data_IF_117608150850
#
_entry.id   IF_117608150850
#
_cell.length_a   1.000
_cell.length_b   1.000
_cell.length_c   1.000
_cell.angle_alpha   90.00
_cell.angle_beta   90.00
_cell.angle_gamma   90.00
#
_symmetry.space_group_name_H-M   'P 1'
#
loop_
_entity.id
_entity.type
_entity.pdbx_description
1 polymer ?
#
# COMPACT_ATOMS: atom_id res chain seq x y z
N UNK A 1 6.62 -19.06 47.05
CA UNK A 1 6.52 -19.16 45.85
C UNK A 1 5.37 -18.12 45.15
N UNK A 2 6.31 -16.41 44.77
CA UNK A 2 4.63 -15.75 44.63
C UNK A 2 4.78 -16.40 43.03
N UNK A 3 3.59 -16.64 42.65
CA UNK A 3 2.76 -16.94 41.84
C UNK A 3 3.62 -15.68 40.55
N UNK A 4 3.97 -16.11 38.86
CA UNK A 4 4.22 -14.91 38.26
C UNK A 4 3.11 -14.37 37.35
N UNK A 5 1.52 -15.10 38.29
CA UNK A 5 0.51 -14.26 37.62
C UNK A 5 -0.35 -14.13 38.62
N UNK A 6 -2.09 -13.28 38.26
CA UNK A 6 -3.55 -12.77 39.29
C UNK A 6 -3.76 -13.85 38.86
N UNK A 7 -4.32 -14.52 39.72
CA UNK A 7 -5.54 -15.92 39.21
C UNK A 7 -6.70 -15.67 40.08
N UNK A 8 -7.16 -15.10 39.00
CA UNK A 8 -8.68 -14.51 39.60
C UNK A 8 -9.50 -15.78 38.14
N UNK A 9 -11.21 -15.81 38.43
CA UNK A 9 -11.82 -16.25 37.64
C UNK A 9 -11.84 -15.96 36.38
N UNK A 10 -12.35 -16.76 35.08
CA UNK A 10 -12.62 -16.07 33.71
C UNK A 10 -13.71 -15.18 34.08
N UNK A 11 -14.66 -14.95 34.29
CA UNK A 11 -15.32 -14.07 35.19
C UNK A 11 -15.19 -12.86 34.93
N UNK A 12 -14.22 -12.94 36.11
CA UNK A 12 -13.45 -11.82 36.56
C UNK A 12 -12.42 -11.06 36.02
N UNK A 13 -11.54 -11.69 34.59
CA UNK A 13 -10.81 -11.75 33.77
C UNK A 13 -11.34 -10.90 32.71
N UNK A 14 -12.48 -11.76 31.76
CA UNK A 14 -13.05 -10.75 31.26
C UNK A 14 -13.93 -9.57 31.11
N UNK A 15 -14.59 -9.27 32.32
CA UNK A 15 -14.91 -8.14 33.01
C UNK A 15 -13.92 -6.96 32.90
N UNK A 16 -12.74 -7.68 33.45
CA UNK A 16 -11.49 -6.31 33.29
C UNK A 16 -11.09 -6.58 31.84
N UNK A 17 -11.13 -7.45 31.19
CA UNK A 17 -11.09 -7.36 29.72
C UNK A 17 -11.68 -6.23 28.86
N UNK A 18 -12.93 -6.52 29.11
CA UNK A 18 -13.76 -5.97 28.95
C UNK A 18 -14.37 -4.92 29.14
N UNK A 19 -13.72 -4.16 29.89
CA UNK A 19 -14.20 -3.05 30.87
C UNK A 19 -13.89 -1.56 29.69
N UNK A 20 -12.48 -1.59 29.41
CA UNK A 20 -12.09 0.11 28.74
C UNK A 20 -12.54 -0.79 27.22
N UNK A 21 -13.19 -1.25 26.57
CA UNK A 21 -13.87 -1.73 25.45
C UNK A 21 -15.02 -1.47 25.44
N UNK A 22 -16.35 -2.20 26.51
CA UNK A 22 -17.29 -1.41 26.83
C UNK A 22 -17.57 -0.07 26.91
N UNK A 23 -16.46 0.56 27.25
CA UNK A 23 -16.48 2.25 27.62
C UNK A 23 -16.81 2.91 26.58
N UNK A 24 -15.69 2.82 25.32
CA UNK A 24 -15.97 3.16 24.13
C UNK A 24 -17.53 2.93 23.30
N UNK A 25 -17.65 1.35 23.81
CA UNK A 25 -18.94 1.19 22.90
C UNK A 25 -20.16 2.27 23.20
N UNK A 26 -20.15 2.32 25.12
CA UNK A 26 -21.06 3.44 25.61
C UNK A 26 -20.56 5.00 25.22
N UNK A 27 -19.42 5.17 25.08
CA UNK A 27 -19.13 6.20 24.45
C UNK A 27 -19.39 6.94 23.22
N UNK A 28 -19.35 5.86 22.16
CA UNK A 28 -19.96 6.21 20.50
C UNK A 28 -21.60 5.90 20.63
N UNK A 29 -22.06 5.01 21.09
CA UNK A 29 -23.49 4.50 20.95
C UNK A 29 -24.17 5.67 21.40
N UNK A 30 -24.28 7.08 21.97
CA UNK A 30 -24.92 8.16 22.31
C UNK A 30 -25.28 8.17 20.57
N UNK A 31 -26.50 8.69 20.57
CA UNK A 31 -27.59 8.97 19.29
C UNK A 31 -27.11 9.69 18.66
N UNK A 32 -26.57 11.04 19.36
CA UNK A 32 -26.22 12.28 19.02
C UNK A 32 -24.35 12.54 18.85
N UNK A 33 -23.95 11.61 18.74
CA UNK A 33 -22.14 11.50 19.13
C UNK A 33 -21.80 11.80 17.58
N UNK A 34 -21.37 13.13 18.15
CA UNK A 34 -20.99 14.10 16.71
C UNK A 34 -19.27 13.53 15.81
N UNK A 35 -19.87 13.52 14.67
CA UNK A 35 -18.23 13.31 13.23
C UNK A 35 -16.72 13.09 14.59
N UNK A 36 -16.57 14.33 15.42
CA UNK A 36 -15.20 14.89 15.33
C UNK A 36 -15.19 13.96 16.72
N UNK A 37 -15.31 13.35 17.51
CA UNK A 37 -15.63 12.32 18.57
C UNK A 37 -14.68 10.69 17.70
N UNK A 38 -14.74 10.99 16.68
CA UNK A 38 -13.94 9.63 15.98
C UNK A 38 -12.79 10.43 15.63
N UNK A 39 -11.92 10.49 16.54
CA UNK A 39 -10.35 10.66 16.57
C UNK A 39 -9.59 9.60 16.73
N UNK A 40 -8.15 9.92 16.21
CA UNK A 40 -6.87 8.69 16.19
C UNK A 40 -6.78 8.16 17.56
N UNK A 41 -6.84 9.03 18.70
CA UNK A 41 -6.72 8.33 20.25
C UNK A 41 -7.84 7.50 20.28
N UNK A 42 -9.51 7.46 19.72
CA UNK A 42 -10.29 7.01 20.16
C UNK A 42 -10.12 5.65 19.05
N UNK A 43 -10.01 5.61 18.03
CA UNK A 43 -9.58 4.09 16.77
C UNK A 43 -8.26 3.33 18.11
N UNK A 44 -7.33 4.30 18.25
CA UNK A 44 -6.05 3.19 18.97
C UNK A 44 -6.33 2.96 20.13
N UNK A 45 -7.42 3.47 20.99
CA UNK A 45 -8.27 2.95 22.20
C UNK A 45 -8.76 1.68 21.89
N UNK A 46 -10.06 1.45 20.95
CA UNK A 46 -10.92 0.53 20.05
C UNK A 46 -9.98 -0.48 19.71
N UNK A 47 -8.94 -0.15 18.55
CA UNK A 47 -8.36 -1.27 18.61
C UNK A 47 -7.26 -2.05 19.80
N UNK A 48 -6.58 -1.21 20.43
CA UNK A 48 -5.96 -2.19 21.25
C UNK A 48 -6.82 -2.70 22.49
N UNK A 49 -8.05 -2.19 22.87
CA UNK A 49 -8.88 -2.93 23.86
C UNK A 49 -9.50 -4.35 23.02
N UNK A 50 -10.15 -4.08 21.63
CA UNK A 50 -10.48 -5.44 21.02
C UNK A 50 -9.57 -6.66 21.35
N UNK A 51 -8.20 -5.84 20.46
CA UNK A 51 -7.63 -7.02 20.34
C UNK A 51 -6.92 -7.63 21.28
N UNK A 52 -6.96 -7.28 22.67
CA UNK A 52 -6.44 -7.79 23.67
C UNK A 52 -7.83 -8.79 24.14
N UNK A 53 -9.08 -8.27 24.18
CA UNK A 53 -9.81 -8.79 24.45
C UNK A 53 -10.54 -9.83 23.74
N UNK A 54 -10.17 -9.99 22.33
CA UNK A 54 -10.12 -11.19 21.42
C UNK A 54 -9.32 -11.84 21.09
N UNK A 55 -8.00 -11.85 21.70
CA UNK A 55 -6.46 -12.64 22.06
C UNK A 55 -7.13 -13.32 23.53
N UNK A 56 -7.85 -12.63 24.17
CA UNK A 56 -8.36 -13.36 25.77
C UNK A 56 -9.30 -14.22 25.44
N UNK A 57 -10.69 -13.99 24.73
CA UNK A 57 -11.59 -14.27 24.36
C UNK A 57 -10.77 -15.73 23.80
N UNK A 58 -10.39 -15.97 22.37
CA UNK A 58 -9.66 -16.87 21.80
C UNK A 58 -8.71 -17.79 22.78
N UNK A 59 -8.07 -17.49 23.83
CA UNK A 59 -7.19 -18.13 24.55
C UNK A 59 -8.43 -19.21 25.37
N UNK A 60 -9.32 -18.64 25.56
CA UNK A 60 -10.22 -19.66 26.05
C UNK A 60 -11.05 -20.27 25.54
N UNK A 61 -11.11 -19.97 24.46
CA UNK A 61 -12.25 -20.97 23.11
C UNK A 61 -13.58 -20.36 22.86
N UNK A 62 -13.74 -19.25 22.96
CA UNK A 62 -14.53 -18.54 22.26
C UNK A 62 -15.13 -18.83 20.63
N UNK A 63 -14.00 -18.97 19.81
CA UNK A 63 -13.84 -19.55 18.73
C UNK A 63 -14.78 -20.86 18.62
N UNK A 64 -14.82 -21.56 19.70
CA UNK A 64 -15.67 -23.24 19.85
C UNK A 64 -16.96 -23.19 20.55
N UNK A 65 -16.97 -21.93 21.00
CA UNK A 65 -18.15 -21.67 22.15
C UNK A 65 -19.64 -20.65 20.95
N UNK A 66 -20.69 -21.53 21.38
CA UNK A 66 -22.08 -20.96 20.50
C UNK A 66 -22.47 -19.50 21.38
N UNK A 67 -22.21 -19.93 22.98
CA UNK A 67 -22.39 -18.83 23.62
C UNK A 67 -21.54 -17.82 23.42
N UNK A 68 -20.38 -17.56 23.27
CA UNK A 68 -19.33 -16.71 23.19
C UNK A 68 -18.74 -16.23 21.79
N UNK A 69 -19.33 -17.03 20.78
CA UNK A 69 -18.55 -16.79 19.20
C UNK A 69 -19.21 -15.78 18.66
N UNK A 70 -20.76 -14.81 19.40
CA UNK A 70 -20.95 -13.38 18.55
C UNK A 70 -20.12 -12.49 19.05
N UNK A 71 -19.85 -12.45 20.61
CA UNK A 71 -19.22 -11.73 21.55
C UNK A 71 -17.35 -11.14 20.92
N UNK A 72 -17.36 -12.21 20.72
CA UNK A 72 -15.63 -12.41 19.95
C UNK A 72 -15.40 -11.92 18.62
N UNK A 73 -16.30 -12.38 17.42
CA UNK A 73 -16.73 -11.54 16.21
C UNK A 73 -16.79 -10.19 15.99
N UNK A 74 -17.75 -10.00 17.28
CA UNK A 74 -17.98 -8.46 17.12
C UNK A 74 -16.73 -7.46 17.65
N UNK A 75 -15.51 -8.30 18.50
CA UNK A 75 -14.22 -7.74 19.25
C UNK A 75 -13.26 -7.70 17.80
N UNK A 76 -13.32 -8.91 17.47
CA UNK A 76 -12.92 -8.78 15.52
C UNK A 76 -12.89 -7.65 14.66
N UNK A 77 -14.63 -7.60 14.37
CA UNK A 77 -14.76 -6.41 13.05
C UNK A 77 -14.31 -5.24 13.67
N UNK A 78 -14.81 -4.83 15.49
CA UNK A 78 -14.49 -3.55 15.76
C UNK A 78 -12.68 -3.48 15.34
N UNK A 79 -11.79 -4.00 15.99
CA UNK A 79 -10.47 -3.86 15.95
C UNK A 79 -10.34 -4.07 14.32
N UNK A 80 -10.58 -4.61 13.08
CA UNK A 80 -10.26 -4.50 12.29
C UNK A 80 -10.96 -3.23 11.09
N UNK A 81 -12.32 -2.68 11.63
CA UNK A 81 -12.66 -1.13 11.46
C UNK A 81 -12.21 -0.29 11.54
N UNK A 82 -11.66 -0.25 13.22
CA UNK A 82 -11.14 1.11 13.50
C UNK A 82 -9.45 1.06 13.00
N UNK A 83 -9.26 -0.10 12.77
CA UNK A 83 -7.49 -0.39 12.09
C UNK A 83 -7.82 0.80 10.97
N UNK A 84 -8.71 0.30 9.98
CA UNK A 84 -9.04 0.85 8.41
C UNK A 84 -9.38 2.36 8.94
N UNK A 85 -10.19 2.44 9.88
CA UNK A 85 -10.73 3.86 10.11
C UNK A 85 -9.44 4.87 10.74
N UNK A 86 -8.57 4.06 11.55
CA UNK A 86 -7.66 5.07 11.60
C UNK A 86 -6.17 5.37 10.58
N UNK A 87 -6.01 4.61 10.03
CA UNK A 87 -5.43 3.99 8.33
C UNK A 87 -6.03 6.06 7.45
N UNK A 88 -7.00 5.61 7.54
CA UNK A 88 -8.00 6.89 6.49
C UNK A 88 -8.55 8.22 7.33
N UNK A 89 -8.16 8.20 8.22
CA UNK A 89 -8.21 9.55 9.49
C UNK A 89 -7.13 9.82 8.75
N UNK A 90 -5.61 8.92 9.35
CA UNK A 90 -3.64 9.46 8.69
C UNK A 90 -3.82 10.54 7.54
N UNK A 91 -5.03 9.59 6.58
CA UNK A 91 -4.56 10.42 5.18
C UNK A 91 -5.69 11.65 5.61
N UNK A 92 -6.77 11.82 5.89
CA UNK A 92 -6.87 13.18 5.81
C UNK A 92 -6.80 14.00 7.10
N UNK A 93 -6.04 14.00 7.80
CA UNK A 93 -5.23 14.85 8.74
C UNK A 93 -4.24 14.92 8.16
N UNK A 94 -3.67 14.77 7.28
CA UNK A 94 -2.04 14.74 6.66
C UNK A 94 -2.09 15.36 4.89
N UNK A 95 -3.64 15.50 4.44
CA UNK A 95 -3.94 15.80 3.55
C UNK A 95 -3.17 17.27 2.78
N UNK A 96 -3.41 18.27 3.95
CA UNK A 96 -2.67 19.58 3.99
C UNK A 96 -0.94 19.70 3.92
N UNK A 97 -0.37 18.64 3.76
CA UNK A 97 1.47 17.89 4.01
C UNK A 97 1.42 17.67 2.90
N UNK A 98 -0.01 16.55 2.33
CA UNK A 98 0.82 16.21 1.17
C UNK A 98 0.84 16.91 -0.16
N UNK A 99 2.03 17.01 -1.14
CA UNK A 99 1.96 17.81 -2.07
C UNK A 99 1.81 16.75 -3.49
N UNK A 100 0.44 16.23 -3.66
CA UNK A 100 -0.49 15.56 -5.20
C UNK A 100 -1.14 16.83 -5.36
N UNK A 101 -1.17 16.84 -6.81
CA UNK A 101 -2.04 17.24 -6.89
C UNK A 101 -4.00 16.79 -7.02
N UNK A 102 -4.73 17.13 -7.59
CA UNK A 102 -6.04 16.93 -7.61
C UNK A 102 -6.82 16.41 -6.94
N UNK A 103 -6.47 16.42 -5.39
CA UNK A 103 -6.94 15.55 -4.61
C UNK A 103 -9.03 15.73 -4.03
N UNK A 104 -9.73 16.36 -4.28
CA UNK A 104 -10.16 17.24 -4.29
C UNK A 104 -11.59 15.85 -4.38
N UNK A 105 -11.80 14.76 -5.21
CA UNK A 105 -12.34 13.81 -5.03
C UNK A 105 -12.47 12.90 -4.42
N UNK A 106 -10.86 12.89 -4.31
CA UNK A 106 -10.03 12.01 -3.30
C UNK A 106 -10.12 12.01 -2.00
N UNK A 107 -10.53 13.40 -1.65
CA UNK A 107 -11.08 13.58 -0.37
C UNK A 107 -12.55 13.59 0.26
N UNK A 108 -13.31 13.57 -1.03
CA UNK A 108 -14.62 13.67 -0.77
C UNK A 108 -15.04 11.84 -0.63
N UNK A 109 -14.21 11.10 -1.34
CA UNK A 109 -14.66 9.68 -1.10
C UNK A 109 -14.28 9.01 -0.06
N UNK A 110 -12.94 9.81 0.31
CA UNK A 110 -12.32 9.65 1.78
C UNK A 110 -13.33 10.15 3.03
N UNK A 111 -13.37 11.49 2.74
CA UNK A 111 -14.69 11.33 4.27
C UNK A 111 -16.00 10.87 3.85
N UNK A 112 -16.30 10.18 2.76
CA UNK A 112 -17.57 8.92 2.48
C UNK A 112 -16.94 8.05 3.43
N UNK A 113 -15.94 7.33 3.11
CA UNK A 113 -15.33 6.12 3.37
C UNK A 113 -15.54 6.12 4.81
N UNK A 114 -15.11 7.41 5.93
CA UNK A 114 -15.02 7.49 7.26
C UNK A 114 -16.32 7.66 7.37
N UNK A 115 -17.35 8.07 7.16
CA UNK A 115 -18.85 7.96 7.62
C UNK A 115 -19.33 6.52 7.68
N UNK A 116 -19.18 6.11 6.81
CA UNK A 116 -19.47 4.64 6.18
C UNK A 116 -18.92 4.11 7.53
N UNK A 117 -17.44 3.90 7.85
CA UNK A 117 -17.04 3.24 9.31
C UNK A 117 -16.96 3.59 10.60
N UNK A 118 -17.38 5.06 10.70
CA UNK A 118 -18.03 5.55 11.67
C UNK A 118 -19.21 5.10 12.30
N UNK A 119 -20.57 5.18 11.58
CA UNK A 119 -21.77 4.67 10.99
C UNK A 119 -21.59 2.99 11.51
N UNK A 120 -20.80 2.51 11.10
CA UNK A 120 -20.69 0.94 11.02
C UNK A 120 -20.36 0.71 12.78
N UNK A 121 -19.51 1.31 13.43
CA UNK A 121 -19.16 1.35 14.48
C UNK A 121 -19.89 1.72 15.66
N UNK A 122 -20.60 2.99 15.52
CA UNK A 122 -21.67 3.33 16.34
C UNK A 122 -22.98 2.16 16.57
N UNK A 123 -23.19 1.69 15.37
CA UNK A 123 -24.01 0.41 14.90
C UNK A 123 -24.08 -0.87 15.56
N UNK A 124 -22.61 -1.09 15.93
CA UNK A 124 -22.02 -2.51 16.56
C UNK A 124 -22.12 -1.86 17.86
N UNK A 125 -21.49 -0.45 18.34
CA UNK A 125 -21.92 -0.57 19.51
C UNK A 125 -23.14 -1.32 20.48
N UNK A 126 -24.03 -1.05 20.48
CA UNK A 126 -25.14 -1.29 20.93
C UNK A 126 -25.23 -2.84 20.97
N UNK A 127 -25.18 -3.38 20.00
CA UNK A 127 -25.18 -4.78 20.07
C UNK A 127 -24.15 -5.18 20.53
N UNK A 128 -23.08 -5.01 20.99
CA UNK A 128 -22.02 -5.42 21.91
C UNK A 128 -21.97 -5.03 23.31
N UNK A 129 -22.91 -4.12 23.67
CA UNK A 129 -23.57 -3.95 25.18
C UNK A 129 -24.58 -4.78 25.45
N UNK A 130 -25.52 -5.30 24.58
CA UNK A 130 -26.34 -6.11 24.68
C UNK A 130 -25.69 -7.42 24.56
N UNK A 131 -24.93 -7.89 24.04
CA UNK A 131 -24.32 -9.24 23.95
C UNK A 131 -23.23 -9.19 25.27
N UNK A 132 -22.49 -8.33 25.73
CA UNK A 132 -21.75 -8.10 26.69
C UNK A 132 -22.73 -8.76 27.88
N UNK A 133 -24.11 -7.77 28.25
CA UNK A 133 -25.11 -8.14 29.18
C UNK A 133 -25.76 -9.91 28.81
N UNK A 134 -25.90 -10.14 28.06
CA UNK A 134 -26.51 -11.30 27.91
C UNK A 134 -25.36 -12.62 28.46
N UNK A 135 -24.17 -12.13 28.07
CA UNK A 135 -22.78 -12.93 28.87
C UNK A 135 -22.58 -12.64 30.22
N UNK A 136 -23.32 -12.13 31.14
CA UNK A 136 -23.38 -11.35 32.09
C UNK A 136 -22.18 -11.21 32.37
N UNK A 137 -21.38 -9.91 31.96
CA UNK A 137 -20.47 -9.37 31.79
C UNK A 137 -20.84 -7.73 32.70
N UNK A 138 -20.26 -7.84 33.68
CA UNK A 138 -20.71 -6.19 34.35
C UNK A 138 -19.85 -4.68 33.64
N UNK A 139 -21.17 -4.46 33.47
CA UNK A 139 -20.78 -2.94 32.31
C UNK A 139 -20.31 -1.90 33.69
N UNK A 140 -19.08 -1.25 32.89
CA UNK A 140 -18.41 -0.17 33.54
C UNK A 140 -19.00 1.21 34.28
N UNK A 141 -19.00 1.17 35.46
CA UNK A 141 -19.61 2.44 36.00
C UNK A 141 -18.91 3.49 35.59
N UNK A 142 -17.92 4.01 35.71
CA UNK A 142 -17.33 5.01 35.12
C UNK A 142 -17.15 4.83 33.24
N UNK A 143 -17.09 6.25 32.57
CA UNK A 143 -17.09 6.57 31.35
C UNK A 143 -16.30 7.33 30.93
N UNK A 144 -16.04 7.32 29.40
CA UNK A 144 -15.07 7.74 28.84
C UNK A 144 -15.76 9.70 27.98
N UNK A 145 -14.85 11.02 28.48
CA UNK A 145 -15.13 12.01 27.95
C UNK A 145 -14.58 12.58 26.36
N UNK A 146 -15.08 13.57 25.95
CA UNK A 146 -14.49 14.29 24.99
C UNK A 146 -12.80 14.58 25.31
N UNK A 147 -12.35 14.92 26.28
CA UNK A 147 -11.38 14.95 26.91
C UNK A 147 -9.87 14.45 26.87
N UNK A 148 -11.04 12.74 26.64
CA UNK A 148 -9.89 11.19 26.62
C UNK A 148 -9.50 11.14 25.42
N UNK A 149 -10.20 11.80 24.17
CA UNK A 149 -9.78 11.23 22.98
C UNK A 149 -9.46 12.81 22.12
N UNK A 150 -8.77 13.83 22.40
CA UNK A 150 -8.45 14.56 21.86
C UNK A 150 -7.78 14.73 20.04
N UNK A 151 -8.44 15.66 19.36
CA UNK A 151 -7.85 14.99 18.33
C UNK A 151 -6.27 15.48 18.19
N UNK A 152 -5.72 15.06 17.14
CA UNK A 152 -3.78 15.19 17.16
C UNK A 152 -4.10 16.67 16.19
N UNK A 153 -4.57 17.49 15.50
CA UNK A 153 -4.38 19.04 14.76
C UNK A 153 -4.60 19.79 15.32
N UNK A 154 -3.24 20.38 15.57
CA UNK A 154 -2.85 21.90 16.52
C UNK A 154 -2.76 23.27 15.58
N UNK A 155 -2.70 24.22 15.77
CA UNK A 155 -2.24 25.32 14.69
C UNK A 155 -0.84 25.55 15.27
N UNK A 156 0.16 24.82 16.64
CA UNK A 156 1.66 25.08 17.07
C UNK A 156 2.31 24.31 16.21
N UNK A 157 3.65 24.36 15.92
CA UNK A 157 4.28 23.93 15.63
C UNK A 157 5.42 23.65 16.42
N UNK A 158 6.44 22.36 16.78
CA UNK A 158 7.41 22.45 17.44
C UNK A 158 8.61 23.20 16.71
N UNK A 159 9.77 23.62 17.25
CA UNK A 159 11.13 24.32 16.70
C UNK A 159 11.74 23.27 16.03
N UNK A 160 12.69 23.96 14.89
CA UNK A 160 13.22 23.04 14.30
C UNK A 160 14.48 23.68 14.45
N UNK A 161 15.36 22.30 15.38
CA UNK A 161 16.45 23.21 15.74
C UNK A 161 17.70 21.57 15.89
N UNK A 162 17.09 21.21 15.45
CA UNK A 162 18.10 19.44 14.92
C UNK A 162 19.40 19.82 13.71
N UNK A 163 20.74 20.07 14.35
CA UNK A 163 21.60 20.10 13.43
C UNK A 163 21.59 18.92 12.55
N UNK A 164 21.68 19.23 11.20
CA UNK A 164 21.73 18.10 9.97
C UNK A 164 22.97 17.77 9.03
N UNK A 165 24.11 17.73 9.44
CA UNK A 165 24.85 18.37 7.82
C UNK A 165 25.00 16.94 6.46
N UNK A 166 24.50 17.70 5.34
CA UNK A 166 24.40 16.40 4.50
C UNK A 166 25.33 16.04 3.65
N UNK A 167 25.71 14.68 3.80
CA UNK A 167 27.05 13.30 3.38
C UNK A 167 26.13 13.37 1.89
N UNK A 168 27.40 13.57 1.10
CA UNK A 168 27.49 12.63 -0.41
C UNK A 168 26.32 11.49 -1.17
N UNK A 169 26.33 10.87 0.18
CA UNK A 169 25.47 9.67 -0.24
C UNK A 169 24.05 9.20 -0.39
N UNK A 170 23.68 11.04 -0.61
CA UNK A 170 22.02 11.23 -0.82
C UNK A 170 21.82 10.48 -2.26
N UNK A 171 22.93 10.86 -3.13
CA UNK A 171 22.48 10.90 -4.33
C UNK A 171 22.08 9.53 -5.19
N UNK A 172 22.65 8.72 -4.78
CA UNK A 172 22.37 6.82 -5.02
C UNK A 172 21.33 6.48 -3.85
N UNK A 173 21.09 6.83 -2.79
CA UNK A 173 19.79 6.57 -2.18
C UNK A 173 18.77 6.94 -2.90
N UNK A 174 18.36 8.30 -3.76
CA UNK A 174 17.51 8.77 -4.41
C UNK A 174 17.26 8.03 -5.39
N UNK A 175 18.52 7.21 -6.12
CA UNK A 175 18.48 6.97 -7.08
C UNK A 175 17.66 5.55 -7.05
N UNK A 176 18.02 4.47 -5.96
CA UNK A 176 17.25 3.51 -5.40
C UNK A 176 15.77 3.45 -4.94
N UNK A 177 15.37 4.93 -4.37
CA UNK A 177 14.06 5.25 -3.78
C UNK A 177 13.33 5.69 -4.84
N UNK A 178 13.38 5.72 -6.22
CA UNK A 178 13.30 6.66 -7.31
C UNK A 178 12.55 5.07 -8.26
N UNK A 179 13.61 4.19 -8.44
CA UNK A 179 13.57 3.18 -9.08
C UNK A 179 13.19 1.54 -8.13
N UNK A 180 12.59 1.92 -7.31
CA UNK A 180 12.23 1.03 -6.16
C UNK A 180 10.60 1.57 -6.38
N UNK A 181 10.13 2.57 -6.22
CA UNK A 181 8.69 3.35 -6.46
C UNK A 181 8.14 2.69 -8.03
N UNK A 182 9.31 2.58 -8.71
CA UNK A 182 8.57 2.97 -10.20
C UNK A 182 8.80 1.03 -10.32
N UNK A 183 9.48 0.49 -9.70
CA UNK A 183 9.34 -1.07 -9.66
C UNK A 183 8.05 -1.51 -9.40
N UNK A 184 7.99 -1.48 -8.18
CA UNK A 184 6.80 -1.09 -7.30
C UNK A 184 5.19 -0.93 -8.48
N UNK A 185 5.37 0.14 -8.88
CA UNK A 185 4.65 0.83 -9.69
C UNK A 185 3.70 -0.40 -11.11
N UNK A 186 5.04 -0.89 -11.13
CA UNK A 186 4.97 -1.60 -12.38
C UNK A 186 4.35 -3.15 -12.14
N UNK A 187 5.17 -3.14 -11.19
CA UNK A 187 4.25 -4.55 -10.50
C UNK A 187 2.84 -4.23 -10.02
N UNK A 188 2.52 -3.42 -9.50
CA UNK A 188 0.87 -2.99 -9.15
C UNK A 188 0.03 -3.06 -10.48
N UNK A 189 0.37 -2.39 -11.06
CA UNK A 189 -0.33 -2.08 -12.78
C UNK A 189 -1.02 -3.36 -12.98
N UNK A 190 -1.00 -3.95 -13.15
CA UNK A 190 -1.62 -5.69 -13.67
C UNK A 190 -2.78 -5.98 -13.12
N UNK A 191 -2.97 -5.13 -11.57
CA UNK A 191 -4.29 -5.15 -10.70
C UNK A 191 -5.16 -4.73 -11.38
N UNK A 192 -4.81 -3.60 -12.06
CA UNK A 192 -6.02 -2.49 -13.30
C UNK A 192 -7.23 -2.13 -12.51
N UNK A 193 -7.25 -1.59 -11.20
CA UNK A 193 -8.51 -0.62 -10.76
C UNK A 193 -8.69 0.69 -11.24
N UNK A 194 -8.91 0.87 -12.30
CA UNK A 194 -8.80 2.03 -13.40
C UNK A 194 -10.21 2.86 -13.44
N UNK A 195 -11.21 1.81 -13.18
CA UNK A 195 -12.68 2.16 -13.18
C UNK A 195 -13.35 1.63 -12.05
N UNK A 196 -14.52 1.64 -11.56
CA UNK A 196 -15.59 1.57 -10.98
C UNK A 196 -16.17 0.47 -11.51
N UNK A 197 -16.36 -0.53 -10.36
CA UNK A 197 -16.85 -1.91 -10.56
C UNK A 197 -18.28 -1.97 -9.76
N UNK A 198 -19.68 -2.60 -10.34
CA UNK A 198 -20.83 -3.27 -9.86
C UNK A 198 -20.32 -4.42 -8.52
N UNK A 199 -21.55 -4.35 -7.90
CA UNK A 199 -21.19 -5.38 -6.70
C UNK A 199 -21.26 -6.55 -7.33
N UNK A 200 -22.12 -7.50 -8.11
CA UNK A 200 -21.27 -8.36 -8.76
C UNK A 200 -19.57 -8.48 -9.25
N UNK A 201 -19.53 -7.55 -9.76
CA UNK A 201 -17.77 -7.56 -10.53
C UNK A 201 -17.22 -7.79 -9.40
N UNK A 202 -17.09 -7.08 -8.25
CA UNK A 202 -16.27 -6.54 -6.69
C UNK A 202 -16.49 -8.03 -6.22
N UNK A 203 -17.45 -8.76 -6.01
CA UNK A 203 -17.60 -9.86 -5.34
C UNK A 203 -17.28 -11.01 -6.26
N UNK A 204 -16.72 -10.88 -7.66
CA UNK A 204 -16.15 -12.18 -8.52
C UNK A 204 -14.52 -11.67 -8.11
N UNK A 205 -14.14 -10.43 -7.71
CA UNK A 205 -12.87 -10.33 -8.00
C UNK A 205 -12.16 -10.28 -6.72
N UNK A 206 -13.11 -10.85 -5.01
CA UNK A 206 -12.24 -11.07 -4.14
C UNK A 206 -12.74 -12.45 -3.47
N UNK A 207 -12.12 -13.18 -3.32
CA UNK A 207 -10.63 -13.46 -3.36
C UNK A 207 -9.79 -13.94 -4.70
N UNK A 208 -10.58 -13.91 -5.57
CA UNK A 208 -9.86 -13.92 -6.77
C UNK A 208 -8.95 -13.37 -7.64
N UNK A 209 -9.11 -12.58 -7.86
CA UNK A 209 -8.47 -11.37 -8.59
C UNK A 209 -7.45 -10.70 -7.38
N UNK A 210 -8.25 -10.15 -6.46
CA UNK A 210 -7.46 -9.67 -5.43
C UNK A 210 -7.55 -9.75 -3.76
N UNK A 211 -6.64 -10.32 -3.12
CA UNK A 211 -7.00 -11.25 -1.64
C UNK A 211 -5.74 -10.13 -0.45
N UNK A 212 -6.66 -9.95 0.70
CA UNK A 212 -5.98 -9.72 1.73
C UNK A 212 -4.41 -9.63 1.74
N UNK A 213 -4.03 -10.85 1.43
CA UNK A 213 -2.41 -11.47 1.23
C UNK A 213 -1.25 -10.69 0.12
N UNK A 214 -2.28 -10.40 -0.97
CA UNK A 214 -1.33 -9.80 -1.97
C UNK A 214 -1.14 -8.43 -1.39
N UNK A 215 -2.80 -7.52 -1.18
CA UNK A 215 -2.21 -6.44 -0.21
C UNK A 215 -1.29 -6.06 0.51
N UNK A 216 -1.66 -6.90 1.51
CA UNK A 216 -0.42 -7.03 2.79
C UNK A 216 1.09 -7.11 1.97
N UNK A 217 1.73 -8.43 0.84
CA UNK A 217 2.80 -7.87 0.33
C UNK A 217 3.02 -6.08 0.25
N UNK A 218 1.99 -5.56 -0.96
CA UNK A 218 1.91 -4.17 -1.33
C UNK A 218 2.56 -3.44 -0.16
N UNK A 219 1.68 -3.79 0.47
CA UNK A 219 1.54 -2.68 1.75
C UNK A 219 3.22 -2.59 2.42
N UNK A 220 3.58 -3.76 2.39
CA UNK A 220 5.05 -4.16 3.14
C UNK A 220 6.26 -3.53 1.57
N UNK A 221 5.98 -3.56 0.74
CA UNK A 221 6.98 -3.22 -0.62
C UNK A 221 6.92 -1.28 -0.12
N UNK A 222 5.89 -0.87 0.01
CA UNK A 222 5.42 0.30 0.34
C UNK A 222 6.05 1.18 1.30
N UNK A 223 5.68 0.23 2.51
CA UNK A 223 6.37 0.48 3.75
C UNK A 223 8.03 0.59 3.94
N UNK A 224 8.61 -0.29 3.35
CA UNK A 224 9.92 -0.68 3.26
C UNK A 224 10.40 0.21 1.86
N UNK A 225 9.91 0.89 1.34
CA UNK A 225 10.16 2.29 0.30
C UNK A 225 10.26 3.60 1.39
N UNK A 226 9.16 4.10 2.16
CA UNK A 226 8.96 5.17 3.05
C UNK A 226 9.79 5.36 3.41
N UNK A 227 9.98 3.87 4.64
CA UNK A 227 11.37 3.57 5.50
C UNK A 227 12.65 4.14 5.38
N UNK A 228 13.09 3.39 4.37
CA UNK A 228 14.31 3.73 3.68
C UNK A 228 14.45 4.89 3.24
N UNK A 229 13.78 6.09 2.68
CA UNK A 229 13.23 7.71 2.29
C UNK A 229 13.84 8.17 3.60
N UNK A 230 12.84 7.63 4.43
CA UNK A 230 13.18 8.73 5.59
C UNK A 230 14.15 8.30 6.51
N UNK A 231 15.09 7.47 6.64
CA UNK A 231 16.15 7.14 6.80
C UNK A 231 17.07 7.40 6.28
N UNK A 232 16.86 7.55 4.63
CA UNK A 232 17.97 7.36 3.42
C UNK A 232 18.06 8.31 3.06
N UNK A 233 17.34 9.64 3.11
CA UNK A 233 17.21 10.65 2.05
C UNK A 233 16.69 11.95 2.75
N UNK A 234 15.88 12.12 3.59
CA UNK A 234 15.68 12.85 4.70
C UNK A 234 16.72 13.69 5.63
N UNK A 235 17.04 14.80 5.63
CA UNK A 235 18.06 14.98 6.81
C UNK A 235 17.21 16.57 6.90
N UNK A 236 17.33 17.01 8.05
CA UNK A 236 17.03 18.60 7.91
C UNK A 236 15.54 18.56 7.67
N UNK A 237 14.79 17.56 8.05
CA UNK A 237 13.18 17.60 8.04
C UNK A 237 12.50 18.56 6.53
N UNK A 238 10.93 18.35 6.66
CA UNK A 238 10.71 18.77 5.91
C UNK A 238 9.74 20.20 5.37
N UNK A 239 10.79 20.90 6.11
CA UNK A 239 10.34 22.51 5.82
C UNK A 239 11.71 22.90 4.71
N UNK A 240 12.58 22.62 4.96
CA UNK A 240 13.91 22.83 3.89
C UNK A 240 14.68 22.00 2.76
N UNK A 241 13.30 20.82 2.78
CA UNK A 241 14.12 19.50 1.75
C UNK A 241 13.45 20.08 0.42
N UNK A 242 14.34 19.35 -0.31
CA UNK A 242 14.13 19.56 -2.21
C UNK A 242 12.57 19.19 -2.32
N UNK A 243 11.74 19.87 -2.66
CA UNK A 243 9.83 20.00 -2.98
C UNK A 243 9.67 18.41 -4.15
N UNK A 244 10.89 18.22 -5.05
CA UNK A 244 10.08 16.91 -5.74
C UNK A 244 10.29 15.72 -5.02
N UNK A 245 11.35 15.57 -4.20
CA UNK A 245 11.35 14.53 -3.00
C UNK A 245 10.09 14.17 -1.65
N UNK A 246 9.77 15.60 -1.36
CA UNK A 246 8.77 15.79 -0.12
C UNK A 246 7.31 15.22 -1.05
N UNK A 247 6.66 15.70 -2.47
CA UNK A 247 6.00 14.90 -3.56
C UNK A 247 6.07 13.31 -3.72
N UNK A 248 7.20 12.83 -4.00
CA UNK A 248 7.37 12.21 -4.12
C UNK A 248 7.39 10.81 -2.69
N UNK A 249 7.38 11.69 -1.57
CA UNK A 249 7.06 11.18 -0.44
C UNK A 249 5.77 10.95 0.11
N UNK A 250 5.00 12.07 -0.64
CA UNK A 250 3.36 12.34 -0.40
C UNK A 250 2.80 10.75 -1.59
N UNK A 251 3.03 10.77 -2.61
CA UNK A 251 2.58 9.88 -3.30
C UNK A 251 3.12 8.41 -2.67
N UNK A 252 3.90 7.65 -2.44
CA UNK A 252 3.82 6.35 -1.79
C UNK A 252 3.49 6.11 0.22
N UNK A 253 3.50 7.24 0.84
CA UNK A 253 2.73 7.57 1.99
C UNK A 253 1.18 7.99 1.58
N UNK A 254 0.76 7.93 0.72
CA UNK A 254 -0.81 7.61 0.77
C UNK A 254 -1.06 6.53 0.59
N UNK A 255 -0.49 6.28 -0.64
CA UNK A 255 -0.61 4.56 -1.59
C UNK A 255 -0.06 3.61 0.16
N UNK A 256 0.92 3.60 0.70
CA UNK A 256 0.83 3.08 1.91
C UNK A 256 -0.10 2.77 2.81
N UNK A 257 -0.91 4.12 3.58
CA UNK A 257 -2.17 4.29 4.44
C UNK A 257 -3.23 3.72 3.39
N UNK A 258 -3.66 3.87 2.17
CA UNK A 258 -4.39 2.99 1.62
C UNK A 258 -4.55 1.56 1.42
N UNK A 259 -3.05 0.96 0.87
CA UNK A 259 -3.32 -0.41 1.14
C UNK A 259 -3.46 -0.59 2.98
N UNK A 260 -2.76 -0.46 3.93
CA UNK A 260 -2.91 -0.61 5.35
C UNK A 260 -4.54 -0.93 5.70
N UNK A 261 -5.63 0.22 4.67
CA UNK A 261 -6.77 -0.16 4.91
C UNK A 261 -7.44 -1.10 4.00
N UNK A 262 -6.92 -1.20 3.00
CA UNK A 262 -7.53 -2.49 1.97
C UNK A 262 -7.37 -3.55 2.99
N UNK A 263 -6.13 -4.01 2.85
CA UNK A 263 -5.68 -5.27 3.53
C UNK A 263 -6.75 -5.55 5.06
N UNK A 264 -7.38 -4.72 5.73
CA UNK A 264 -8.00 -4.50 6.68
C UNK A 264 -9.49 -5.05 6.63
N UNK A 265 -9.29 -4.13 5.14
CA UNK A 265 -11.02 -4.11 4.87
C UNK A 265 -11.02 -5.64 4.32
N UNK A 266 -10.23 -5.85 3.01
CA UNK A 266 -10.61 -7.03 2.61
C UNK A 266 -10.45 -8.57 3.56
N UNK A 267 -9.73 -8.64 4.78
CA UNK A 267 -9.37 -9.64 5.95
C UNK A 267 -10.43 -9.31 6.08
N UNK A 268 -11.48 -8.04 6.63
CA UNK A 268 -12.70 -8.78 7.37
C UNK A 268 -13.50 -9.34 6.23
N UNK A 269 -13.68 -8.60 4.95
CA UNK A 269 -14.73 -9.11 4.15
C UNK A 269 -14.33 -10.99 3.97
N UNK A 270 -13.08 -11.47 3.85
CA UNK A 270 -12.65 -12.83 3.42
C UNK A 270 -13.25 -13.18 4.40
N UNK A 271 -12.80 -13.01 5.65
CA UNK A 271 -12.82 -13.87 6.80
C UNK A 271 -14.07 -14.29 7.58
N UNK A 272 -14.93 -13.31 7.80
CA UNK A 272 -16.26 -12.71 8.47
C UNK A 272 -17.68 -12.18 7.80
N UNK A 273 -17.34 -11.77 6.68
CA UNK A 273 -18.59 -11.59 5.57
C UNK A 273 -18.57 -12.79 4.33
N UNK A 274 -17.76 -13.30 3.64
CA UNK A 274 -17.48 -14.08 2.86
C UNK A 274 -18.17 -15.39 3.20
N UNK A 275 -19.14 -15.61 2.39
CA UNK A 275 -19.50 -17.19 2.77
C UNK A 275 -18.42 -18.68 2.29
N UNK A 276 -18.18 -18.89 3.12
CA UNK A 276 -17.08 -20.11 3.03
C UNK A 276 -17.66 -21.77 3.10
N UNK A 277 -18.98 -22.16 3.45
CA UNK A 277 -19.67 -22.54 3.73
C UNK A 277 -20.16 -23.58 5.26
N UNK A 278 -19.99 -22.09 5.95
CA UNK A 278 -20.05 -22.87 7.39
C UNK A 278 -21.53 -22.90 8.04
N UNK A 279 -21.72 -23.51 8.51
CA UNK A 279 -23.07 -24.38 8.85
C UNK A 279 -23.57 -23.58 10.79
N UNK A 280 -24.87 -23.48 10.77
CA UNK A 280 -25.39 -23.40 12.22
C UNK A 280 -24.94 -21.60 12.31
N UNK A 281 -24.29 -22.00 13.89
CA UNK A 281 -23.78 -20.78 14.77
C UNK A 281 -22.63 -19.82 13.99
N UNK A 282 -21.85 -20.23 12.97
CA UNK A 282 -21.11 -19.34 12.08
C UNK A 282 -21.86 -18.37 11.10
N UNK A 283 -22.59 -19.23 10.11
CA UNK A 283 -23.81 -18.68 9.67
C UNK A 283 -24.41 -17.73 9.84
N UNK A 284 -25.12 -18.05 11.08
CA UNK A 284 -26.14 -16.96 11.92
C UNK A 284 -25.35 -15.42 12.69
N UNK A 285 -23.93 -15.81 13.03
CA UNK A 285 -23.27 -14.77 12.91
C UNK A 285 -22.94 -14.06 12.16
N UNK A 286 -22.49 -14.68 10.83
CA UNK A 286 -21.82 -14.35 9.45
C UNK A 286 -23.10 -13.21 9.19
N UNK A 287 -24.12 -13.78 9.16
CA UNK A 287 -26.00 -13.30 8.68
C UNK A 287 -25.75 -11.87 9.54
N UNK A 288 -25.66 -11.94 10.63
CA UNK A 288 -25.96 -10.76 11.85
C UNK A 288 -24.75 -9.67 11.56
N UNK A 289 -23.32 -9.92 11.25
CA UNK A 289 -22.40 -9.10 11.26
C UNK A 289 -22.46 -8.39 9.67
N UNK A 290 -23.00 -9.18 8.41
CA UNK A 290 -23.76 -8.59 7.07
C UNK A 290 -24.59 -7.80 7.38
N UNK A 291 -25.66 -7.77 8.21
CA UNK A 291 -26.58 -6.74 8.96
C UNK A 291 -26.29 -5.64 9.28
N UNK A 292 -25.06 -5.44 10.22
CA UNK A 292 -24.41 -4.56 10.81
C UNK A 292 -23.11 -3.44 10.09
N UNK A 293 -22.78 -4.43 8.72
CA UNK A 293 -21.60 -4.13 8.17
C UNK A 293 -22.17 -4.24 6.35
N UNK A 294 -22.54 -3.52 6.00
CA UNK A 294 -22.99 -3.80 4.49
C UNK A 294 -22.14 -4.10 3.92
N UNK A 295 -21.39 -5.17 3.01
CA UNK A 295 -20.83 -6.27 2.10
C UNK A 295 -20.82 -5.26 1.23
N UNK A 296 -21.73 -4.71 0.22
CA UNK A 296 -21.91 -4.06 -0.61
C UNK A 296 -21.04 -2.68 -0.57
N UNK A 297 -21.33 -1.89 0.49
CA UNK A 297 -20.59 -0.50 0.96
C UNK A 297 -19.00 -1.25 0.87
N UNK A 298 -18.68 -2.00 2.04
CA UNK A 298 -17.72 -2.36 2.43
C UNK A 298 -16.54 -2.67 1.19
N UNK A 299 -17.26 -3.35 0.04
CA UNK A 299 -15.95 -3.79 -1.14
C UNK A 299 -16.25 -2.38 -2.18
N UNK A 300 -16.93 -1.80 -2.32
CA UNK A 300 -16.92 -0.66 -3.03
C UNK A 300 -16.16 0.80 -2.27
N UNK A 301 -16.08 0.32 -1.35
CA UNK A 301 -14.83 1.66 -0.56
C UNK A 301 -13.48 0.86 -0.10
N UNK A 302 -13.55 -0.76 -0.46
CA UNK A 302 -12.48 -1.19 -0.56
C UNK A 302 -11.74 -1.12 -2.09
N UNK A 303 -12.73 -1.40 -2.98
CA UNK A 303 -12.03 -1.42 -4.21
C UNK A 303 -12.41 0.13 -4.95
N UNK A 304 -13.48 0.09 -5.06
CA UNK A 304 -13.57 1.53 -6.07
C UNK A 304 -13.16 2.88 -5.55
N UNK A 305 -12.66 2.48 -4.27
CA UNK A 305 -12.00 3.93 -3.86
C UNK A 305 -10.75 3.25 -3.02
N UNK A 306 -10.25 2.61 -2.23
CA UNK A 306 -8.84 2.06 -2.28
C UNK A 306 -8.16 2.12 -2.73
N UNK A 307 -8.21 0.58 -3.61
CA UNK A 307 -7.95 0.24 -4.37
C UNK A 307 -7.56 1.18 -6.26
N UNK A 308 -8.45 1.76 -6.15
CA UNK A 308 -8.01 2.90 -7.03
C UNK A 308 -7.34 4.15 -6.88
N UNK A 309 -7.46 4.04 -5.78
CA UNK A 309 -6.28 5.50 -5.42
C UNK A 309 -5.20 5.10 -5.16
N UNK A 310 -5.41 3.71 -4.75
CA UNK A 310 -3.71 3.33 -4.84
C UNK A 310 -3.15 2.95 -6.10
N UNK A 311 -4.10 2.59 -7.11
CA UNK A 311 -3.60 2.48 -8.81
C UNK A 311 -3.12 3.84 -9.04
N UNK A 312 -4.30 4.64 -8.56
CA UNK A 312 -4.17 6.21 -9.57
C UNK A 312 -2.53 6.90 -8.65
N UNK A 313 -2.41 7.04 -7.64
CA UNK A 313 -1.25 7.75 -6.47
C UNK A 313 -0.14 7.01 -7.44
N UNK A 314 0.41 5.60 -7.55
CA UNK A 314 1.30 4.68 -8.32
C UNK A 314 1.22 5.54 -9.47
N UNK A 315 0.32 5.50 -10.54
CA UNK A 315 0.51 6.02 -11.93
C UNK A 315 0.98 7.47 -12.36
N UNK A 316 0.25 8.25 -11.33
CA UNK A 316 0.63 10.01 -11.28
C UNK A 316 1.77 9.82 -11.22
N UNK A 317 2.65 9.31 -10.09
CA UNK A 317 4.02 9.28 -9.30
C UNK A 317 4.81 8.67 -10.27
N UNK A 318 4.46 7.93 -10.95
CA UNK A 318 5.56 7.69 -12.33
C UNK A 318 6.14 8.62 -12.69
N UNK A 319 5.95 9.98 -13.29
CA UNK A 319 6.05 10.97 -14.16
C UNK A 319 7.19 11.51 -13.24
N UNK A 320 7.09 11.65 -11.56
CA UNK A 320 7.72 12.69 -11.41
C UNK A 320 9.29 11.67 -10.57
N UNK A 321 9.06 10.26 -10.45
CA UNK A 321 9.79 9.21 -9.79
C UNK A 321 10.65 8.98 -11.06
N UNK A 322 10.69 9.29 -12.26
CA UNK A 322 11.52 9.22 -13.37
C UNK A 322 12.11 10.57 -13.93
N UNK A 323 11.41 11.21 -13.53
CA UNK A 323 12.25 13.05 -13.29
C UNK A 323 13.19 13.10 -12.09
N UNK A 324 12.97 12.58 -10.94
CA UNK A 324 13.95 12.20 -9.78
C UNK A 324 14.64 11.47 -10.19
N UNK A 325 14.58 10.40 -10.55
CA UNK A 325 15.79 9.31 -11.30
C UNK A 325 16.60 9.65 -11.70
N UNK A 326 16.14 10.32 -13.30
CA UNK A 326 16.98 10.66 -14.42
C UNK A 326 17.74 12.48 -14.00
N UNK A 327 17.66 13.03 -12.52
CA UNK A 327 18.58 14.02 -12.63
C UNK A 327 19.76 13.61 -11.39
N UNK A 328 19.61 12.57 -11.06
CA UNK A 328 20.26 11.76 -9.90
C UNK A 328 21.42 10.43 -10.56
N UNK A 329 20.82 9.93 -11.48
CA UNK A 329 21.75 8.63 -12.19
C UNK A 329 23.05 9.64 -12.71
N UNK A 330 23.90 8.36 -12.43
CA UNK A 330 25.56 8.38 -12.66
C UNK A 330 25.00 8.48 -15.02
N UNK A 331 25.42 9.07 -15.40
CA UNK A 331 25.41 9.04 -17.22
C UNK A 331 27.00 8.88 -17.91
N UNK A 332 26.96 7.50 -18.49
CA UNK A 332 28.13 7.03 -19.03
C UNK A 332 27.77 6.91 -20.70
N UNK A 333 28.48 6.65 -21.28
CA UNK A 333 28.38 5.99 -23.07
C UNK A 333 29.22 4.50 -22.93
N UNK A 334 28.61 3.89 -23.90
CA UNK A 334 29.28 2.75 -23.97
C UNK A 334 29.21 2.18 -25.77
N UNK A 335 30.31 1.79 -26.48
CA UNK A 335 30.30 1.37 -27.41
C UNK A 335 30.46 0.17 -27.57
N UNK A 336 29.03 -0.60 -28.55
CA UNK A 336 28.69 -2.18 -28.70
C UNK A 336 28.46 -2.44 -30.27
N UNK A 337 28.87 -3.70 -30.39
CA UNK A 337 28.70 -4.45 -31.77
C UNK A 337 27.06 -4.30 -31.77
N UNK A 338 26.63 -4.33 -33.31
CA UNK A 338 24.86 -4.33 -33.84
C UNK A 338 24.94 -5.41 -33.68
N UNK A 339 23.46 -6.53 -33.28
CA UNK A 339 22.36 -7.91 -33.46
C UNK A 339 23.37 -8.25 -34.26
N UNK A 340 24.39 -9.43 -35.05
CA UNK A 340 24.81 -10.13 -35.73
C UNK A 340 23.80 -10.61 -36.77
N UNK A 341 23.83 -10.81 -38.12
CA UNK A 341 23.08 -11.53 -38.86
C UNK A 341 21.92 -10.31 -39.72
N UNK A 342 20.76 -10.34 -38.72
CA UNK A 342 19.35 -9.33 -38.41
C UNK A 342 19.47 -8.46 -38.29
N UNK A 343 20.21 -7.90 -37.34
CA UNK A 343 20.53 -6.48 -36.73
C UNK A 343 19.45 -6.05 -35.40
N UNK A 344 18.72 -5.01 -35.05
CA UNK A 344 17.68 -4.39 -34.48
C UNK A 344 16.64 -4.88 -34.70
N UNK A 345 15.53 -5.77 -34.86
CA UNK A 345 14.37 -6.75 -34.82
C UNK A 345 13.37 -6.87 -33.58
N UNK A 346 12.48 -7.44 -33.35
CA UNK A 346 11.68 -7.15 -32.10
C UNK A 346 12.25 -8.08 -31.05
N UNK A 347 13.25 -8.60 -31.11
CA UNK A 347 14.11 -9.47 -30.00
C UNK A 347 15.03 -8.64 -29.60
N UNK A 348 16.13 -8.82 -30.01
CA UNK A 348 16.82 -7.74 -29.52
C UNK A 348 16.50 -6.40 -28.87
N UNK A 349 15.66 -5.60 -29.73
CA UNK A 349 15.18 -4.13 -29.38
C UNK A 349 14.31 -4.19 -27.82
N UNK A 350 13.56 -5.13 -27.84
CA UNK A 350 12.84 -6.27 -26.51
C UNK A 350 13.68 -6.34 -25.65
N UNK A 351 14.99 -7.04 -25.66
CA UNK A 351 15.55 -7.04 -24.99
C UNK A 351 16.64 -5.86 -24.21
N UNK A 352 16.96 -5.09 -25.05
CA UNK A 352 17.57 -3.60 -24.94
C UNK A 352 16.77 -2.89 -23.84
N UNK A 353 15.39 -2.76 -24.91
CA UNK A 353 14.15 -1.89 -23.94
C UNK A 353 13.53 -2.25 -22.28
N UNK A 354 13.72 -3.78 -22.48
CA UNK A 354 14.08 -4.24 -21.02
C UNK A 354 14.92 -3.70 -20.15
N UNK A 355 15.73 -3.83 -20.27
CA UNK A 355 17.20 -3.34 -19.50
C UNK A 355 16.56 -2.00 -19.23
N UNK A 356 16.36 -0.87 -19.96
CA UNK A 356 16.66 0.10 -19.62
C UNK A 356 15.27 0.40 -19.03
N UNK A 357 13.53 -0.50 -19.13
CA UNK A 357 12.38 -0.25 -18.25
C UNK A 357 13.00 -0.93 -16.97
N UNK A 358 14.11 -1.54 -16.83
CA UNK A 358 13.86 -2.39 -15.31
C UNK A 358 15.00 -1.41 -14.68
N UNK A 359 15.71 -1.04 -14.95
CA UNK A 359 16.78 0.37 -13.95
C UNK A 359 15.59 1.67 -14.38
N UNK A 360 14.58 2.26 -14.95
CA UNK A 360 13.79 3.25 -15.40
C UNK A 360 14.75 4.24 -15.64
N UNK A 361 15.82 4.69 -15.40
CA UNK A 361 16.85 5.57 -15.99
C UNK A 361 16.87 6.11 -17.05
N UNK A 362 16.94 7.02 -18.20
CA UNK A 362 17.22 7.20 -18.81
C UNK A 362 18.32 6.89 -20.28
N UNK A 363 17.98 6.03 -21.26
CA UNK A 363 19.19 5.81 -22.25
C UNK A 363 18.72 5.79 -23.89
N UNK A 364 19.50 6.08 -24.55
CA UNK A 364 19.36 7.09 -25.97
C UNK A 364 20.53 6.16 -26.50
N UNK A 365 20.05 5.13 -27.67
CA UNK A 365 20.76 4.53 -28.61
C UNK A 365 21.03 5.65 -29.46
N UNK A 366 22.39 6.08 -30.27
CA UNK A 366 23.20 7.19 -30.71
C UNK A 366 23.49 6.49 -32.68
N UNK A 367 23.13 6.93 -33.47
CA UNK A 367 23.20 6.89 -34.31
C UNK A 367 23.48 7.43 -35.49
N UNK A 368 24.92 8.49 -35.73
CA UNK A 368 25.13 9.55 -36.07
C UNK A 368 25.05 10.33 -35.35
N UNK A 369 24.18 11.59 -35.36
CA UNK A 369 23.65 12.78 -34.88
C UNK A 369 22.13 12.44 -34.24
N UNK A 370 21.14 11.12 -34.55
CA UNK A 370 20.08 10.90 -34.75
C UNK A 370 20.33 10.36 -32.97
N UNK A 371 19.41 10.44 -32.33
CA UNK A 371 19.38 10.00 -30.80
C UNK A 371 17.70 8.92 -30.80
N UNK A 372 17.50 7.96 -30.12
CA UNK A 372 16.94 6.90 -30.34
C UNK A 372 16.35 6.67 -28.87
N UNK A 373 14.94 6.66 -28.41
CA UNK A 373 14.79 5.92 -27.17
C UNK A 373 15.22 4.48 -26.69
N UNK A 374 16.36 4.20 -26.06
CA UNK A 374 16.42 2.84 -25.69
C UNK A 374 15.43 2.05 -24.51
N UNK A 375 14.22 2.63 -24.10
CA UNK A 375 13.62 1.83 -23.79
C UNK A 375 12.02 1.76 -24.36
N UNK A 376 12.05 2.61 -26.06
CA UNK A 376 10.93 1.98 -26.64
C UNK A 376 11.62 1.24 -27.88
N UNK A 377 10.65 0.34 -27.69
CA UNK A 377 11.26 -1.31 -29.18
C UNK A 377 11.01 -0.61 -30.29
N UNK A 378 10.26 0.53 -30.56
CA UNK A 378 10.26 0.80 -31.66
C UNK A 378 11.07 1.79 -32.37
N UNK A 379 11.84 2.70 -31.46
CA UNK A 379 12.47 3.55 -31.70
C UNK A 379 14.15 2.99 -32.10
N UNK A 380 14.33 1.72 -31.12
CA UNK A 380 15.15 0.87 -31.81
C UNK A 380 14.72 0.10 -33.15
N UNK A 381 14.13 -0.64 -32.85
CA UNK A 381 13.85 -1.44 -34.59
C UNK A 381 13.76 0.44 -35.60
N UNK A 382 13.76 1.40 -35.59
CA UNK A 382 13.67 2.27 -36.31
C UNK A 382 15.65 2.76 -36.73
N UNK A 383 16.22 3.20 -35.27
CA UNK A 383 17.60 2.74 -35.42
C UNK A 383 18.17 1.81 -36.04
N UNK A 384 17.68 0.35 -35.89
CA UNK A 384 17.89 -0.58 -36.78
C UNK A 384 17.98 -0.52 -38.59
N UNK A 385 16.72 0.25 -39.00
CA UNK A 385 16.82 0.94 -40.16
C UNK A 385 17.31 1.15 -41.05
N UNK A 386 18.09 2.63 -39.98
CA UNK A 386 19.10 3.76 -40.55
C UNK A 386 20.41 2.95 -40.44
N UNK A 387 20.91 2.14 -39.49
CA UNK A 387 22.37 1.31 -39.03
C UNK A 387 22.59 1.08 -40.28
N UNK A 388 21.06 -0.16 -40.94
CA UNK A 388 21.27 -1.03 -42.16
C UNK A 388 21.83 -0.09 -43.31
N UNK A 389 21.38 1.12 -43.23
CA UNK A 389 20.99 1.87 -44.50
C UNK A 389 22.69 2.49 -44.68
N UNK A 390 23.41 2.89 -43.67
CA UNK A 390 24.52 3.72 -43.11
C UNK A 390 25.83 2.46 -43.38
N UNK A 391 25.56 1.30 -43.37
CA UNK A 391 26.59 0.08 -43.11
C UNK A 391 27.27 0.34 -41.76
N UNK A 392 26.44 0.58 -40.62
CA UNK A 392 27.08 0.78 -39.26
C UNK A 392 27.44 -0.79 -38.63
N UNK A 393 28.78 -0.86 -38.39
CA UNK A 393 28.77 -2.27 -37.22
C UNK A 393 28.53 -2.04 -35.94
N UNK A 394 28.70 -0.70 -35.17
CA UNK A 394 28.94 -0.46 -34.04
C UNK A 394 28.18 0.44 -33.64
N UNK A 395 27.20 0.91 -32.62
CA UNK A 395 26.26 1.79 -32.12
C UNK A 395 27.28 2.29 -30.50
N UNK A 396 26.15 3.07 -30.46
CA UNK A 396 26.73 4.28 -29.07
C UNK A 396 25.29 4.02 -28.33
N UNK A 397 24.88 3.87 -27.25
CA UNK A 397 24.24 3.98 -25.87
C UNK A 397 25.08 5.62 -25.03
N UNK A 398 23.90 5.86 -24.61
CA UNK A 398 24.60 7.02 -24.03
C UNK A 398 23.37 7.15 -23.13
N UNK A 399 23.52 7.37 -21.89
CA UNK A 399 22.75 7.45 -20.11
C UNK A 399 22.89 6.71 -19.06
N UNK A 400 21.87 6.27 -18.76
CA UNK A 400 22.02 5.14 -17.41
C UNK A 400 23.06 4.10 -17.24
N UNK A 401 24.03 4.69 -16.57
CA UNK A 401 25.16 3.78 -16.25
C UNK A 401 24.78 2.10 -16.13
N UNK A 402 24.09 2.19 -14.83
CA UNK A 402 23.11 1.27 -14.24
C UNK A 402 22.52 -0.24 -15.97
N UNK A 403 21.86 0.56 -17.04
CA UNK A 403 21.45 0.26 -17.61
C UNK A 403 22.72 -0.57 -18.64
N UNK A 404 23.49 0.51 -19.00
CA UNK A 404 24.77 0.29 -20.17
C UNK A 404 25.45 -0.81 -19.98
N UNK A 405 25.83 -1.06 -18.45
CA UNK A 405 26.91 -2.49 -17.89
C UNK A 405 25.85 -3.43 -18.57
N UNK A 406 24.61 -3.63 -18.27
CA UNK A 406 23.92 -4.71 -18.36
C UNK A 406 23.64 -4.77 -20.07
N UNK A 407 23.60 -3.62 -21.05
CA UNK A 407 23.42 -3.70 -22.40
C UNK A 407 24.82 -4.34 -23.12
N UNK A 408 26.02 -3.79 -22.16
CA UNK A 408 27.44 -4.68 -22.66
C UNK A 408 27.57 -5.90 -22.64
N UNK A 409 27.02 -6.48 -21.80
CA UNK A 409 27.14 -8.09 -21.29
C UNK A 409 25.74 -8.23 -22.22
N UNK A 410 25.01 -8.05 -22.55
CA UNK A 410 23.50 -8.13 -23.68
C UNK A 410 24.01 -7.95 -25.16
N UNK A 411 24.92 -7.48 -25.11
CA UNK A 411 25.89 -7.17 -26.68
C UNK A 411 26.84 -8.55 -26.85
N UNK A 412 27.67 -8.92 -25.52
CA UNK A 412 28.90 -9.82 -25.73
C UNK A 412 28.17 -11.42 -25.94
N UNK A 413 26.78 -11.48 -25.82
CA UNK A 413 26.35 -13.01 -25.79
C UNK A 413 24.84 -12.46 -27.30
N UNK A 414 25.37 -11.44 -28.30
CA UNK A 414 24.72 -11.09 -29.47
C UNK A 414 22.89 -11.29 -29.18
N UNK A 415 22.95 -10.23 -28.28
CA UNK A 415 21.97 -9.68 -27.37
C UNK A 415 20.76 -10.84 -27.72
N UNK A 416 21.20 -12.01 -27.14
CA UNK A 416 20.29 -13.13 -26.56
C UNK A 416 20.15 -14.03 -27.82
N UNK A 417 20.36 -13.99 -28.74
CA UNK A 417 19.80 -15.06 -30.39
C UNK A 417 21.62 -15.39 -31.12
N UNK A 418 20.77 -16.41 -31.39
CA UNK A 418 22.26 -16.92 -32.42
C UNK A 418 22.10 -16.72 -33.74
N UNK A 419 22.94 -17.32 -34.58
CA UNK A 419 22.91 -16.51 -35.98
C UNK A 419 21.89 -16.92 -36.81
N UNK A 420 20.83 -17.48 -36.09
CA UNK A 420 19.51 -17.51 -37.19
C UNK A 420 18.25 -17.18 -36.19
N UNK A 421 18.17 -15.91 -35.42
CA UNK A 421 17.77 -15.55 -34.87
C UNK A 421 16.79 -16.44 -33.56
N UNK A 422 17.61 -17.62 -33.47
CA UNK A 422 17.01 -18.20 -32.27
C UNK A 422 17.23 -17.86 -30.69
N UNK A 423 16.57 -17.64 -29.71
CA UNK A 423 17.53 -17.32 -28.44
C UNK A 423 17.92 -18.54 -27.75
N UNK A 424 19.07 -18.01 -27.63
CA UNK A 424 20.02 -18.18 -26.68
C UNK A 424 19.72 -17.86 -24.97
N UNK A 425 20.22 -18.80 -24.26
CA UNK A 425 20.32 -18.56 -22.33
C UNK A 425 21.64 -17.47 -21.95
N UNK A 426 20.56 -16.37 -21.83
CA UNK A 426 21.52 -15.43 -21.04
C UNK A 426 21.83 -15.43 -19.86
N UNK A 427 22.95 -14.83 -19.80
CA UNK A 427 23.88 -14.57 -18.49
C UNK A 427 23.17 -14.53 -17.49
N UNK A 428 23.73 -14.99 -15.78
CA UNK A 428 22.81 -15.07 -14.99
C UNK A 428 22.33 -13.63 -14.01
N UNK A 429 23.10 -12.34 -14.63
CA UNK A 429 23.04 -10.98 -14.57
C UNK A 429 21.80 -10.62 -15.44
N UNK A 430 21.44 -10.84 -16.45
CA UNK A 430 20.25 -10.51 -16.94
C UNK A 430 19.09 -11.82 -17.36
N UNK A 431 19.18 -12.05 -16.05
CA UNK A 431 18.21 -13.02 -15.45
C UNK A 431 16.84 -12.64 -15.32
N UNK A 432 16.41 -11.62 -14.88
CA UNK A 432 15.22 -10.85 -15.18
C UNK A 432 14.38 -10.36 -16.44
N UNK A 433 15.22 -10.93 -17.50
CA UNK A 433 14.75 -10.41 -18.47
C UNK A 433 13.96 -11.64 -19.28
N UNK A 434 14.31 -13.06 -18.83
CA UNK A 434 13.52 -14.42 -19.09
C UNK A 434 11.76 -14.13 -18.84
#
# INVERSE_FOLDING_TARGET
MNDPYCDISFSEKVRIFSSDYLKCCIYISKSNTPEHVFTKKLYSKLISTSQVLEDFLDFHGAKNSEDWYLYREVCATVRHLSLGAYCQKHILNRMVFYDIPDTDAFREQGDKTMIFLNDVLRNLAPVIIDEAARLNIAMPVDGFGAEDFPGITTGEMLKYDIDDDAKEVQKRNIVKIASEFLSIAKSFDPMGFYEPYNYEEMTAMVPGKVDEVEIRRFEMLVHNLQSSFDTYVIHGGFRFGDRKLKSLRSYFSVVFHLLQMMGRLLHFYERHLCDAGYKNTYKRVQEKLASLVDPTVLLDRTINYGLYYACHYLHTGKKLAKEILNENIERSTITVGIPVKLGFHSRPSLMVAKIVQHFGGQVELVVGEDRFDASSVLDIQWAGGKIQKENISDVVFDGDTRALDHIEILAGVNYGEDTMGKGVPLPSELSYLR
#
